data_IF_819468426894
#
_entry.id   IF_819468426894
#
_cell.length_a   1.000
_cell.length_b   1.000
_cell.length_c   1.000
_cell.angle_alpha   90.00
_cell.angle_beta   90.00
_cell.angle_gamma   90.00
#
_symmetry.space_group_name_H-M   'P 1'
#
loop_
_entity.id
_entity.type
_entity.pdbx_description
1 polymer ?
#
# COMPACT_ATOMS: atom_id res chain seq x y z
N UNK A 1 32.16 -2.92 11.38
CA UNK A 1 31.07 -3.18 12.53
C UNK A 1 30.30 -2.20 12.71
N UNK A 2 31.13 -0.79 12.57
CA UNK A 2 30.60 0.34 13.03
C UNK A 2 29.36 0.63 12.19
N UNK A 3 29.06 0.66 11.02
CA UNK A 3 28.48 0.68 9.77
C UNK A 3 27.14 0.31 10.56
N UNK A 4 27.16 -1.32 10.68
CA UNK A 4 26.12 -1.84 10.95
C UNK A 4 25.03 -1.91 12.74
N UNK A 5 25.84 -0.92 13.38
CA UNK A 5 25.35 0.15 14.46
C UNK A 5 24.82 0.76 14.14
N UNK A 6 24.68 1.53 12.96
CA UNK A 6 24.04 2.99 12.69
C UNK A 6 22.87 2.69 12.07
N UNK A 7 23.34 1.33 11.16
CA UNK A 7 21.97 0.97 10.23
C UNK A 7 20.33 0.74 11.24
N UNK A 8 21.62 0.14 12.69
CA UNK A 8 20.13 -0.44 13.42
C UNK A 8 19.58 0.79 14.23
N UNK A 9 20.35 1.60 14.41
CA UNK A 9 20.14 2.62 15.12
C UNK A 9 19.28 3.68 14.03
N UNK A 10 19.66 3.44 12.70
CA UNK A 10 18.46 4.43 12.02
C UNK A 10 16.73 3.59 11.72
N UNK A 11 16.94 2.37 11.81
CA UNK A 11 15.68 1.77 11.99
C UNK A 11 14.89 2.04 12.78
N UNK A 12 15.61 1.91 14.32
CA UNK A 12 14.70 2.43 15.45
C UNK A 12 14.55 3.90 15.34
N UNK A 13 15.29 4.65 14.70
CA UNK A 13 14.43 6.28 14.65
C UNK A 13 13.54 5.69 13.66
N UNK A 14 13.43 5.27 12.27
CA UNK A 14 12.76 5.10 11.41
C UNK A 14 10.85 4.62 12.35
N UNK A 15 11.10 3.29 13.18
CA UNK A 15 10.11 2.71 13.96
C UNK A 15 9.61 4.09 14.86
N UNK A 16 10.24 4.56 15.52
CA UNK A 16 9.45 5.60 16.25
C UNK A 16 9.26 6.49 15.69
N UNK A 17 9.48 6.79 14.97
CA UNK A 17 8.76 8.36 14.06
C UNK A 17 7.63 7.91 13.18
N UNK A 18 7.53 6.29 12.55
CA UNK A 18 5.88 5.84 12.06
C UNK A 18 5.27 6.05 13.00
N UNK A 19 5.55 5.38 14.50
CA UNK A 19 4.46 5.32 15.90
C UNK A 19 4.58 7.16 16.03
N UNK A 20 5.32 7.94 15.97
CA UNK A 20 4.56 8.98 16.14
C UNK A 20 3.94 10.19 15.50
N UNK A 21 4.50 9.75 13.92
CA UNK A 21 3.66 10.79 12.68
C UNK A 21 3.17 9.98 11.85
N UNK A 22 2.78 8.26 11.47
CA UNK A 22 2.72 7.36 10.89
C UNK A 22 3.49 7.05 9.40
N UNK A 23 4.72 7.87 9.43
CA UNK A 23 5.66 7.63 8.66
C UNK A 23 7.37 7.42 9.27
N UNK A 24 8.19 7.55 8.49
CA UNK A 24 9.27 7.91 8.55
C UNK A 24 10.33 8.81 7.18
N UNK A 25 11.25 9.50 7.92
CA UNK A 25 11.73 10.17 6.67
C UNK A 25 12.57 9.02 5.86
N UNK A 26 12.82 7.41 5.59
CA UNK A 26 13.09 6.48 5.29
C UNK A 26 11.87 6.71 4.29
N UNK A 27 10.75 6.41 4.67
CA UNK A 27 9.72 6.47 4.12
C UNK A 27 9.21 7.34 2.87
N UNK A 28 9.73 8.93 3.15
CA UNK A 28 9.79 9.93 2.20
C UNK A 28 10.16 9.89 0.98
N UNK A 29 11.43 8.82 1.25
CA UNK A 29 11.94 8.66 -0.36
C UNK A 29 11.45 8.10 -1.60
N UNK A 30 10.25 6.88 -1.09
CA UNK A 30 9.76 6.51 -1.67
C UNK A 30 7.93 6.07 -1.20
N UNK A 31 7.61 7.72 -1.24
CA UNK A 31 6.32 7.43 -0.09
C UNK A 31 5.02 7.07 -0.61
N UNK A 32 5.38 6.96 -2.49
CA UNK A 32 3.94 6.62 -3.12
C UNK A 32 3.71 5.10 -2.53
N UNK A 33 5.49 4.36 -2.68
CA UNK A 33 5.36 2.77 -2.46
C UNK A 33 5.27 2.77 -1.18
N UNK A 34 5.40 3.20 0.27
CA UNK A 34 4.87 3.36 1.73
C UNK A 34 3.66 3.26 1.11
N UNK A 35 2.82 4.04 0.76
CA UNK A 35 1.70 4.57 1.21
C UNK A 35 0.73 3.30 0.11
N UNK A 36 1.36 3.00 -0.82
CA UNK A 36 0.73 1.48 -1.51
C UNK A 36 0.47 0.26 -0.58
N UNK A 37 1.53 0.24 0.06
CA UNK A 37 1.62 -0.34 0.98
C UNK A 37 0.84 -0.79 1.83
N UNK A 38 1.15 0.13 2.53
CA UNK A 38 -0.39 0.49 3.65
C UNK A 38 -1.77 0.15 3.68
N UNK A 39 -1.70 1.09 2.63
CA UNK A 39 -2.98 1.01 1.49
C UNK A 39 -3.62 -0.83 1.49
N UNK A 40 -2.62 -1.12 0.72
CA UNK A 40 -3.12 -2.73 0.14
C UNK A 40 -3.60 -3.53 1.29
N UNK A 41 -2.64 -3.16 2.18
CA UNK A 41 -2.57 -4.31 3.77
C UNK A 41 -3.29 -4.33 4.15
N UNK A 42 -3.76 -2.57 4.98
CA UNK A 42 -5.22 -2.01 5.19
C UNK A 42 -6.43 -2.39 4.70
N UNK A 43 -6.45 -2.50 3.55
CA UNK A 43 -7.82 -2.73 2.32
C UNK A 43 -7.80 -4.54 2.41
N UNK A 44 -6.87 -5.33 2.38
CA UNK A 44 -6.99 -6.26 2.65
C UNK A 44 -7.28 -7.46 3.86
N UNK A 45 -6.83 -6.40 4.86
CA UNK A 45 -7.39 -7.01 6.24
C UNK A 45 -8.89 -6.31 6.60
N UNK A 46 -9.55 -5.33 6.32
CA UNK A 46 -10.75 -4.97 5.73
C UNK A 46 -11.38 -5.96 4.77
N UNK A 47 -11.16 -6.26 4.00
CA UNK A 47 -11.70 -7.43 2.78
C UNK A 47 -12.31 -8.48 3.48
N UNK A 48 -10.70 -8.83 4.38
CA UNK A 48 -11.15 -10.62 5.07
C UNK A 48 -11.64 -10.40 6.33
N UNK A 49 -11.66 -9.46 7.12
CA UNK A 49 -12.17 -9.50 8.74
C UNK A 49 -13.22 -8.63 9.10
N UNK A 50 -13.17 -7.33 7.82
CA UNK A 50 -14.48 -6.66 8.76
C UNK A 50 -15.02 -6.00 7.50
N UNK A 51 -16.04 -6.73 6.70
CA UNK A 51 -17.46 -6.73 5.98
C UNK A 51 -18.75 -6.60 6.62
N UNK A 52 -18.87 -6.00 7.61
CA UNK A 52 -20.15 -5.38 8.46
C UNK A 52 -20.83 -4.68 6.86
N UNK A 53 -20.03 -3.32 6.79
CA UNK A 53 -20.81 -2.71 5.50
C UNK A 53 -20.51 -2.36 4.30
N UNK A 54 -21.32 -1.98 2.84
CA UNK A 54 -20.90 -1.60 1.86
C UNK A 54 -21.25 -0.41 1.31
N UNK A 55 -20.34 0.43 0.38
CA UNK A 55 -21.28 1.71 0.52
C UNK A 55 -22.77 0.99 -0.68
N UNK A 56 -23.91 1.87 -0.27
CA UNK A 56 -25.05 2.12 -0.78
C UNK A 56 -25.55 1.92 -2.13
N UNK A 57 -25.07 2.50 -2.93
CA UNK A 57 -24.52 2.31 -4.31
C UNK A 57 -24.59 1.17 -4.86
N UNK A 58 -24.00 0.04 -4.04
CA UNK A 58 -23.54 -1.25 -4.61
C UNK A 58 -24.70 -2.22 -4.12
N UNK A 59 -24.50 -3.56 -5.16
CA UNK A 59 -25.72 -4.13 -5.05
C UNK A 59 -25.92 -5.31 -4.17
N UNK A 60 -24.34 -5.48 -3.78
CA UNK A 60 -24.09 -6.33 -2.83
C UNK A 60 -22.50 -6.80 -1.68
N UNK A 61 -22.56 -7.39 -1.42
CA UNK A 61 -21.45 -7.67 0.15
C UNK A 61 -20.29 -7.74 -1.01
N UNK A 62 -20.56 -8.47 -2.08
CA UNK A 62 -19.73 -9.24 -3.20
C UNK A 62 -19.04 -8.43 -4.23
N UNK A 63 -19.69 -7.95 -4.42
CA UNK A 63 -19.44 -6.23 -5.63
C UNK A 63 -18.49 -5.63 -4.62
N UNK A 64 -18.78 -5.09 -3.58
CA UNK A 64 -17.91 -4.94 -2.93
C UNK A 64 -15.97 -5.23 -2.56
N UNK A 65 -16.51 -6.52 -2.60
CA UNK A 65 -15.31 -7.21 -2.07
C UNK A 65 -14.59 -7.49 -3.79
N UNK A 66 -15.20 -7.21 -4.68
CA UNK A 66 -14.25 -7.74 -5.74
C UNK A 66 -13.60 -6.05 -6.00
N UNK A 67 -14.25 -4.61 -5.97
CA UNK A 67 -13.67 -3.87 -6.04
C UNK A 67 -12.74 -3.50 -4.86
N UNK A 68 -12.81 -3.99 -3.70
CA UNK A 68 -11.71 -4.13 -2.67
C UNK A 68 -10.36 -4.96 -3.54
N UNK A 69 -10.92 -5.88 -3.92
CA UNK A 69 -9.86 -6.57 -4.52
C UNK A 69 -8.94 -5.94 -6.00
N UNK A 70 -10.12 -5.09 -6.75
CA UNK A 70 -9.26 -4.56 -7.96
C UNK A 70 -8.32 -3.31 -7.34
N UNK A 71 -8.84 -2.73 -6.40
CA UNK A 71 -7.75 -1.63 -5.46
C UNK A 71 -6.38 -2.77 -4.91
N UNK A 72 -6.74 -3.31 -4.26
CA UNK A 72 -5.62 -3.91 -3.73
C UNK A 72 -4.62 -4.36 -4.49
N UNK A 73 -5.16 -5.32 -5.67
CA UNK A 73 -4.02 -5.77 -6.69
C UNK A 73 -3.54 -4.49 -6.96
N UNK A 74 -4.30 -3.21 -7.79
CA UNK A 74 -3.51 -2.84 -8.44
C UNK A 74 -2.00 -1.55 -7.30
N UNK A 75 -2.88 -1.63 -6.59
CA UNK A 75 -1.56 -1.16 -5.24
C UNK A 75 -0.36 -2.18 -4.94
N UNK A 76 -0.23 -3.55 -5.71
CA UNK A 76 0.26 -4.39 -5.42
C UNK A 76 0.83 -4.57 -6.81
N UNK A 77 0.62 -4.25 -7.52
CA UNK A 77 1.09 -4.13 -9.08
C UNK A 77 2.25 -2.51 -8.89
N UNK A 78 1.72 -1.51 -8.57
CA UNK A 78 2.39 -0.16 -7.99
C UNK A 78 3.86 -0.69 -7.20
N UNK A 79 3.75 -1.53 -6.28
CA UNK A 79 4.68 -1.91 -5.26
C UNK A 79 5.76 -3.03 -6.60
N UNK A 80 5.97 -3.55 -7.78
CA UNK A 80 6.21 -3.92 -8.18
C UNK A 80 7.63 -3.00 -9.03
N UNK A 81 6.68 -1.75 -9.30
CA UNK A 81 7.81 -0.42 -9.79
C UNK A 81 8.39 0.08 -8.87
N UNK A 82 8.62 -0.10 -7.75
CA UNK A 82 9.27 0.00 -6.49
C UNK A 82 10.31 -0.37 -6.48
N UNK A 83 11.37 1.11 -6.21
CA UNK A 83 12.94 0.89 -6.33
C UNK A 83 12.72 -0.45 -4.68
N UNK A 84 12.72 0.56 -3.85
CA UNK A 84 12.54 -0.23 -2.08
C UNK A 84 12.55 -1.45 -1.86
N UNK A 85 11.79 -2.42 -3.03
CA UNK A 85 11.18 -3.72 -2.80
C UNK A 85 12.12 -4.32 -3.38
N UNK A 86 13.23 -4.36 -4.20
CA UNK A 86 14.13 -4.60 -4.87
C UNK A 86 15.81 -4.60 -4.70
N UNK A 87 16.20 -3.73 -3.86
CA UNK A 87 17.15 -3.70 -3.02
C UNK A 87 18.69 -3.74 -4.37
N UNK A 88 18.65 -2.73 -4.59
CA UNK A 88 20.00 -2.54 -5.55
C UNK A 88 20.64 -3.82 -6.17
N UNK A 89 20.15 -4.14 -7.62
CA UNK A 89 20.95 -3.88 -8.57
C UNK A 89 20.05 -4.37 -9.71
N UNK A 90 19.38 -2.77 -10.36
CA UNK A 90 18.47 -3.47 -11.41
C UNK A 90 18.66 -3.39 -13.03
N UNK A 91 19.45 -4.63 -13.14
CA UNK A 91 19.50 -4.47 -14.43
C UNK A 91 18.24 -4.94 -15.72
N UNK A 92 17.18 -5.00 -15.17
CA UNK A 92 16.03 -4.67 -15.52
C UNK A 92 14.34 -4.79 -14.76
N UNK A 93 14.01 -3.79 -15.15
CA UNK A 93 13.05 -2.96 -14.49
C UNK A 93 12.07 -4.30 -14.88
N UNK A 94 11.38 -4.26 -13.50
CA UNK A 94 10.16 -5.31 -13.24
C UNK A 94 8.92 -5.04 -14.37
N UNK A 95 8.19 -5.82 -14.98
CA UNK A 95 7.02 -5.28 -15.99
C UNK A 95 6.03 -5.22 -14.89
N UNK A 96 5.74 -4.25 -15.09
CA UNK A 96 4.00 -3.54 -14.51
C UNK A 96 3.06 -3.00 -15.28
N UNK A 97 1.89 -3.60 -14.96
CA UNK A 97 0.99 -2.96 -15.17
C UNK A 97 0.05 -1.79 -15.00
N UNK A 98 0.30 -0.32 -16.18
CA UNK A 98 0.12 0.94 -15.67
C UNK A 98 -1.82 0.93 -15.61
N UNK A 99 -2.20 0.02 -16.00
CA UNK A 99 -3.65 0.41 -16.44
C UNK A 99 -4.46 0.04 -15.52
N UNK A 100 -3.98 -1.41 -14.90
CA UNK A 100 -4.30 -1.88 -13.61
C UNK A 100 -3.77 -0.66 -12.20
N UNK A 101 -3.09 -0.24 -12.13
CA UNK A 101 -2.72 0.91 -11.16
C UNK A 101 -3.70 2.32 -11.25
N UNK A 102 -3.56 2.56 -12.30
CA UNK A 102 -4.64 3.33 -12.77
C UNK A 102 -5.80 3.23 -12.26
N UNK A 103 -6.65 1.86 -12.90
CA UNK A 103 -8.02 1.73 -12.71
C UNK A 103 -8.24 1.44 -10.93
N UNK A 104 -7.50 1.32 -10.37
CA UNK A 104 -7.00 0.78 -8.67
C UNK A 104 -6.70 2.42 -8.01
N UNK A 105 -6.73 3.42 -8.53
CA UNK A 105 -6.96 5.07 -8.25
C UNK A 105 -7.80 5.28 -8.02
N UNK A 106 -8.54 5.25 -9.29
CA UNK A 106 -10.19 5.66 -9.97
C UNK A 106 -10.96 5.27 -8.17
N UNK A 107 -11.01 3.55 -8.61
CA UNK A 107 -11.83 3.30 -7.45
C UNK A 107 -11.37 3.49 -6.08
N UNK A 108 -10.12 3.47 -5.87
CA UNK A 108 -9.83 4.10 -4.57
C UNK A 108 -10.23 5.52 -4.18
N UNK A 109 -9.94 6.35 -5.42
CA UNK A 109 -10.37 7.66 -5.01
C UNK A 109 -12.37 7.72 -4.67
N UNK A 110 -12.84 7.24 -5.99
CA UNK A 110 -13.74 6.92 -5.78
C UNK A 110 -14.36 6.33 -4.37
N UNK A 111 -13.90 5.69 -4.02
CA UNK A 111 -14.81 5.17 -2.28
C UNK A 111 -13.86 5.14 -1.64
N UNK A 112 -13.50 5.74 -1.79
CA UNK A 112 -12.09 6.60 -0.21
C UNK A 112 -12.87 7.00 1.04
N UNK A 113 -13.85 6.88 0.81
CA UNK A 113 -14.97 7.84 2.48
C UNK A 113 -15.94 6.29 2.89
N UNK A 114 -15.61 5.07 2.49
CA UNK A 114 -16.30 4.23 2.18
C UNK A 114 -14.82 2.78 2.72
N UNK A 115 -14.07 3.03 3.09
CA UNK A 115 -12.77 2.38 3.84
C UNK A 115 -13.00 2.52 5.65
N UNK A 116 -13.78 1.60 6.05
CA UNK A 116 -14.31 2.09 7.70
C UNK A 116 -15.05 0.73 7.34
N UNK A 117 -15.41 0.11 9.07
CA UNK A 117 -16.17 -0.93 9.03
C UNK A 117 -16.42 -0.64 10.74
#
# INVERSE_FOLDING_TARGET
>A
MISKIKDKLFDIKCFIQRGRKGYSDRDLWDFDCYLAKIISSGLQELKENNLLSYPYSLKSKEEWKNILNTIIEGFKEKLKACNCYYGYDITEYPDYDVEKIEKALELFAKYFNYFWD
#
